data_IF_573446015654
#
_entry.id   IF_573446015654
#
_cell.length_a   1.000
_cell.length_b   1.000
_cell.length_c   1.000
_cell.angle_alpha   90.00
_cell.angle_beta   90.00
_cell.angle_gamma   90.00
#
_symmetry.space_group_name_H-M   'P 1'
#
loop_
_entity.id
_entity.type
_entity.pdbx_description
1 polymer ?
#
# COMPACT_ATOMS: atom_id res chain seq x y z
N UNK A 1 0.36 -21.74 -17.27
CA UNK A 1 0.28 -20.89 -16.37
C UNK A 1 -0.34 -19.18 -16.92
N UNK A 2 -1.03 -18.14 -16.65
CA UNK A 2 -0.85 -17.08 -16.70
C UNK A 2 0.26 -16.23 -16.55
N UNK A 3 0.44 -15.70 -17.77
CA UNK A 3 2.05 -15.08 -18.39
C UNK A 3 1.64 -13.76 -16.52
N UNK A 4 3.12 -13.70 -15.96
CA UNK A 4 3.32 -12.76 -14.90
C UNK A 4 2.45 -11.22 -15.60
N UNK A 5 1.92 -10.31 -14.52
CA UNK A 5 1.75 -9.14 -15.56
C UNK A 5 3.61 -8.55 -14.81
N UNK A 6 3.19 -8.11 -16.15
CA UNK A 6 4.82 -6.77 -16.21
C UNK A 6 4.64 -5.76 -15.83
N UNK A 7 6.01 -5.82 -15.45
CA UNK A 7 5.91 -4.02 -14.25
C UNK A 7 4.95 -2.91 -14.77
N UNK A 8 5.25 -2.90 -16.03
CA UNK A 8 4.32 -1.63 -16.82
C UNK A 8 2.75 -1.63 -16.55
N UNK A 9 2.16 -3.06 -16.45
CA UNK A 9 0.77 -3.43 -16.17
C UNK A 9 0.51 -3.38 -14.70
N UNK A 10 1.86 -3.76 -13.87
CA UNK A 10 1.28 -2.99 -12.56
C UNK A 10 1.07 -1.73 -12.34
N UNK A 11 1.79 -0.78 -12.92
CA UNK A 11 1.94 0.43 -12.72
C UNK A 11 0.63 1.19 -13.21
N UNK A 12 0.52 0.70 -14.50
CA UNK A 12 -0.69 1.28 -15.48
C UNK A 12 -2.22 0.58 -14.23
N UNK A 13 -2.37 -0.29 -13.63
CA UNK A 13 -3.22 -0.49 -12.33
C UNK A 13 -3.43 0.30 -11.74
N UNK A 14 -2.20 0.60 -11.06
CA UNK A 14 -2.02 2.01 -9.67
C UNK A 14 -2.60 3.16 -9.95
N UNK A 15 -2.16 3.70 -11.23
CA UNK A 15 -2.57 4.89 -11.73
C UNK A 15 -4.25 5.05 -12.20
N UNK A 16 -4.83 3.31 -12.36
CA UNK A 16 -5.80 3.88 -12.66
C UNK A 16 -7.10 3.74 -11.66
N UNK A 17 -6.20 3.63 -10.17
CA UNK A 17 -6.91 4.25 -9.24
C UNK A 17 -7.38 5.14 -8.99
N UNK A 18 -6.69 6.09 -9.41
CA UNK A 18 -6.78 7.77 -9.26
C UNK A 18 -7.86 8.35 -9.93
N UNK A 19 -8.69 7.47 -10.81
CA UNK A 19 -10.12 8.12 -10.76
C UNK A 19 -11.25 8.12 -10.14
N UNK A 20 -10.45 7.37 -7.96
CA UNK A 20 -11.70 7.22 -7.23
C UNK A 20 -11.43 8.40 -6.83
N UNK A 21 -10.46 9.16 -6.94
CA UNK A 21 -9.78 10.67 -6.65
C UNK A 21 -9.35 10.60 -5.16
N UNK A 22 -9.70 11.62 -4.16
CA UNK A 22 -8.90 11.28 -2.54
C UNK A 22 -10.57 11.22 -1.91
N UNK A 23 -10.64 10.30 -0.80
CA UNK A 23 -11.68 9.69 -0.29
C UNK A 23 -11.28 10.05 1.24
N UNK A 24 -12.37 10.72 1.48
CA UNK A 24 -11.89 11.19 3.61
C UNK A 24 -12.07 9.96 4.35
N UNK A 25 -11.60 9.31 5.62
CA UNK A 25 -11.46 8.35 6.37
C UNK A 25 -10.91 7.69 6.35
N UNK A 26 -10.87 6.90 7.51
CA UNK A 26 -10.05 5.36 7.36
C UNK A 26 -10.59 4.00 7.42
N UNK A 27 -11.83 4.06 7.18
CA UNK A 27 -12.80 2.70 7.32
C UNK A 27 -12.22 1.70 6.21
N UNK A 28 -12.22 2.63 5.11
CA UNK A 28 -11.71 1.23 3.99
C UNK A 28 -10.18 0.54 4.17
N UNK A 29 -9.38 1.47 4.32
CA UNK A 29 -8.10 1.32 4.85
C UNK A 29 -7.59 0.46 6.14
N UNK A 30 -8.51 0.55 7.03
CA UNK A 30 -8.88 -0.68 8.04
C UNK A 30 -8.98 -1.93 8.06
N UNK A 31 -10.40 -1.80 7.11
CA UNK A 31 -11.19 -3.11 6.86
C UNK A 31 -10.34 -3.94 5.93
N UNK A 32 -9.40 -3.20 5.17
CA UNK A 32 -8.50 -3.66 4.26
C UNK A 32 -7.62 -4.85 5.29
N UNK A 33 -6.68 -3.70 5.70
CA UNK A 33 -5.52 -4.09 6.44
C UNK A 33 -6.05 -5.20 7.52
N UNK A 34 -7.03 -5.09 7.88
CA UNK A 34 -6.99 -6.46 9.00
C UNK A 34 -8.01 -7.52 8.23
N UNK A 35 -8.15 -7.68 7.18
CA UNK A 35 -7.91 -8.71 6.10
C UNK A 35 -6.74 -9.50 6.36
N UNK A 36 -5.57 -8.34 5.98
CA UNK A 36 -3.81 -9.39 5.90
C UNK A 36 -3.50 -9.28 7.30
N UNK A 37 -4.43 -9.19 8.27
CA UNK A 37 -3.80 -9.62 9.46
C UNK A 37 -3.17 -8.22 9.91
N UNK A 38 -3.97 -7.24 10.21
CA UNK A 38 -3.40 -5.79 10.50
C UNK A 38 -1.81 -5.79 10.88
N UNK A 39 -1.06 -6.29 9.63
CA UNK A 39 0.59 -5.79 9.60
C UNK A 39 1.41 -4.59 10.20
N UNK A 40 0.51 -3.31 10.45
CA UNK A 40 0.74 -2.33 11.02
C UNK A 40 0.74 -2.24 11.92
N UNK A 41 0.25 -3.37 13.23
CA UNK A 41 0.10 -3.08 14.51
C UNK A 41 1.19 -3.91 14.81
N UNK A 42 2.35 -4.69 13.84
CA UNK A 42 3.61 -4.98 14.09
C UNK A 42 4.83 -4.38 13.87
N UNK A 43 4.43 -2.94 13.47
CA UNK A 43 5.77 -2.42 13.06
C UNK A 43 5.44 -1.00 13.91
N UNK A 44 7.19 -0.78 14.57
CA UNK A 44 7.35 0.24 15.10
C UNK A 44 7.38 1.88 14.47
N UNK A 45 6.58 2.76 14.39
CA UNK A 45 6.11 3.63 13.06
C UNK A 45 6.36 5.07 13.42
N UNK A 46 7.65 5.46 12.76
CA UNK A 46 7.51 7.12 12.59
C UNK A 46 6.64 8.01 11.88
N UNK A 47 5.91 8.75 11.98
CA UNK A 47 4.84 9.47 11.05
C UNK A 47 5.55 10.99 11.02
N UNK A 48 6.06 11.44 10.02
CA UNK A 48 6.54 12.47 9.55
C UNK A 48 5.50 13.36 8.70
N UNK A 49 5.14 14.95 9.44
CA UNK A 49 3.77 15.29 8.81
C UNK A 49 4.32 16.59 8.71
N UNK A 50 4.08 17.85 7.94
CA UNK A 50 4.33 18.80 7.62
C UNK A 50 3.91 19.71 6.35
N UNK A 51 4.51 20.86 5.92
CA UNK A 51 4.27 21.28 4.66
C UNK A 51 5.40 20.85 3.68
N UNK A 52 6.65 21.26 4.50
CA UNK A 52 7.80 21.13 3.64
C UNK A 52 8.94 20.23 4.79
N UNK A 53 9.50 20.08 3.66
CA UNK A 53 11.35 19.30 4.14
C UNK A 53 10.78 17.89 4.73
N UNK A 54 9.39 17.00 4.56
CA UNK A 54 9.35 15.84 5.13
C UNK A 54 10.03 14.85 4.62
N UNK A 55 10.23 14.66 3.51
CA UNK A 55 11.32 13.86 2.78
C UNK A 55 12.53 14.44 3.45
N UNK A 56 12.86 15.23 3.56
CA UNK A 56 14.67 15.10 4.02
C UNK A 56 14.39 14.80 5.16
N UNK A 57 13.59 15.10 5.91
CA UNK A 57 13.26 14.70 7.49
C UNK A 57 13.79 13.06 7.60
N UNK A 58 12.93 12.68 6.82
CA UNK A 58 12.39 11.30 6.79
C UNK A 58 13.66 10.52 6.34
N UNK A 59 14.81 10.70 5.22
CA UNK A 59 15.63 10.53 4.69
C UNK A 59 16.97 10.52 5.73
N UNK A 60 16.82 11.26 6.77
CA UNK A 60 17.74 11.52 7.96
C UNK A 60 17.69 10.41 8.97
N UNK A 61 16.31 10.46 8.96
CA UNK A 61 16.02 9.23 10.02
C UNK A 61 15.86 7.78 9.69
N UNK A 62 16.23 7.63 7.87
CA UNK A 62 16.19 6.28 7.42
C UNK A 62 17.63 6.05 7.59
N UNK A 63 18.59 7.14 7.49
CA UNK A 63 19.96 6.65 7.24
C UNK A 63 20.35 6.64 8.87
N UNK A 64 20.15 7.18 10.11
CA UNK A 64 20.67 7.25 11.32
C UNK A 64 20.04 6.11 11.71
N UNK A 65 18.48 5.28 11.31
CA UNK A 65 18.28 3.97 12.49
C UNK A 65 19.23 2.81 12.07
N UNK A 66 19.43 3.14 10.31
CA UNK A 66 20.31 1.92 9.52
C UNK A 66 21.40 1.98 10.22
N UNK A 67 22.33 3.12 10.29
CA UNK A 67 23.34 3.31 11.15
C UNK A 67 23.70 2.28 12.55
N UNK A 68 22.58 2.54 13.47
CA UNK A 68 21.84 1.96 14.50
C UNK A 68 22.01 0.66 14.30
N UNK A 69 21.84 -0.22 13.29
CA UNK A 69 21.62 -1.53 13.15
C UNK A 69 20.14 -1.92 13.26
N UNK A 70 19.27 -0.95 12.56
CA UNK A 70 17.56 -1.76 12.68
C UNK A 70 17.23 -1.71 11.03
N UNK A 71 16.79 -2.79 10.96
CA UNK A 71 15.97 -2.78 9.60
C UNK A 71 14.91 -1.56 9.29
N UNK A 72 14.79 -0.95 8.48
CA UNK A 72 13.96 0.41 8.54
C UNK A 72 13.34 0.46 6.90
N UNK A 73 11.87 0.25 7.10
CA UNK A 73 11.25 0.49 5.97
C UNK A 73 10.81 2.22 5.73
N UNK A 74 10.99 2.65 4.37
CA UNK A 74 10.41 4.26 4.18
C UNK A 74 9.35 4.63 3.59
N UNK A 75 8.38 4.89 3.49
CA UNK A 75 7.25 5.48 2.76
C UNK A 75 7.35 6.48 2.40
N UNK A 76 7.71 7.01 1.31
CA UNK A 76 7.31 8.40 0.68
C UNK A 76 6.28 8.79 -0.58
N UNK A 77 5.91 9.88 -0.31
CA UNK A 77 4.91 10.28 -1.44
C UNK A 77 5.20 12.08 -1.51
N UNK A 78 5.04 12.49 -2.71
CA UNK A 78 5.11 11.91 -4.53
C UNK A 78 6.87 11.11 -4.58
N UNK A 79 7.01 10.44 -6.21
CA UNK A 79 8.61 9.85 -6.59
C UNK A 79 8.54 11.27 -7.64
N UNK A 80 9.56 11.13 -7.24
CA UNK A 80 10.39 12.58 -8.21
C UNK A 80 10.54 11.04 -9.84
N UNK A 81 10.59 10.19 -10.37
CA UNK A 81 10.89 9.86 -11.53
C UNK A 81 10.17 8.11 -11.23
N UNK A 82 10.53 7.64 -10.02
CA UNK A 82 9.70 5.83 -10.20
C UNK A 82 8.94 5.71 -9.44
N UNK A 83 7.95 4.70 -9.84
CA UNK A 83 7.49 4.60 -8.33
C UNK A 83 8.17 3.85 -7.31
N UNK A 84 9.12 3.01 -7.72
CA UNK A 84 9.90 2.48 -6.56
C UNK A 84 10.62 3.35 -5.57
N UNK A 85 10.59 4.57 -5.50
CA UNK A 85 10.80 5.09 -4.95
C UNK A 85 10.06 5.41 -3.80
N UNK A 86 9.07 5.06 -3.78
CA UNK A 86 8.13 5.51 -2.95
C UNK A 86 8.06 4.42 -1.64
N UNK A 87 8.90 3.13 -2.10
CA UNK A 87 9.00 2.41 -0.89
C UNK A 87 10.88 1.90 -1.05
N UNK A 88 10.93 1.75 0.30
CA UNK A 88 12.42 1.79 0.22
C UNK A 88 12.74 0.97 1.62
N UNK A 89 13.54 -0.04 1.51
CA UNK A 89 14.63 -1.30 2.52
C UNK A 89 15.46 -0.73 2.63
N UNK A 90 15.71 -0.23 3.94
CA UNK A 90 17.22 -0.50 4.53
C UNK A 90 18.15 0.53 3.17
N UNK A 91 17.55 1.67 2.79
CA UNK A 91 17.76 2.73 1.79
C UNK A 91 17.86 2.32 0.32
N UNK A 92 17.61 1.52 -0.03
CA UNK A 92 17.25 0.84 -1.42
C UNK A 92 15.68 0.36 -1.81
N UNK A 93 15.28 1.02 -3.04
CA UNK A 93 14.17 1.38 -3.80
C UNK A 93 13.67 -0.31 -3.61
N UNK A 94 12.31 -0.54 -3.76
CA UNK A 94 12.13 -1.86 -3.78
C UNK A 94 12.12 -2.34 -5.23
N UNK A 95 12.58 -3.71 -5.70
CA UNK A 95 12.57 -4.23 -7.08
C UNK A 95 11.22 -4.00 -8.06
N UNK A 96 10.99 -4.23 -8.78
CA UNK A 96 9.91 -4.02 -10.24
C UNK A 96 9.52 -5.11 -10.10
N UNK A 97 10.19 -6.17 -9.43
CA UNK A 97 9.34 -7.27 -9.31
C UNK A 97 8.58 -7.78 -8.02
N UNK A 98 9.20 -7.24 -7.49
CA UNK A 98 8.33 -6.73 -5.81
C UNK A 98 7.36 -5.90 -5.94
N UNK A 99 7.07 -5.00 -6.48
CA UNK A 99 5.85 -3.87 -7.15
C UNK A 99 4.82 -4.86 -7.52
N UNK A 100 5.53 -5.27 -8.69
CA UNK A 100 4.15 -6.62 -9.15
C UNK A 100 3.79 -7.86 -8.30
N UNK A 101 4.38 -8.18 -7.07
CA UNK A 101 4.36 -9.60 -6.01
C UNK A 101 3.25 -8.28 -5.55
N UNK A 102 3.35 -7.60 -4.78
CA UNK A 102 2.35 -6.63 -4.38
C UNK A 102 1.02 -6.52 -4.52
N UNK A 103 1.09 -5.71 -5.80
CA UNK A 103 0.14 -5.53 -6.76
C UNK A 103 -0.62 -6.93 -6.70
N UNK A 104 -0.17 -7.45 -6.98
CA UNK A 104 -1.43 -8.95 -7.18
C UNK A 104 -1.61 -9.57 -6.45
N UNK A 105 -0.85 -9.72 -5.11
CA UNK A 105 -1.28 -9.93 -3.90
C UNK A 105 -2.57 -9.15 -3.11
N UNK A 106 -2.26 -7.76 -3.23
CA UNK A 106 -3.11 -6.76 -3.18
C UNK A 106 -4.43 -7.12 -3.76
N UNK A 107 -4.57 -7.23 -5.08
CA UNK A 107 -5.41 -7.89 -5.73
C UNK A 107 -6.44 -8.66 -5.98
N UNK A 108 -5.46 -10.06 -5.88
CA UNK A 108 -6.11 -10.90 -5.05
C UNK A 108 -7.08 -10.79 -3.47
N UNK A 109 -6.60 -10.16 -2.56
CA UNK A 109 -7.10 -9.95 -1.39
C UNK A 109 -8.02 -9.37 -1.42
N UNK A 110 -8.26 -8.27 -2.26
CA UNK A 110 -9.88 -7.76 -2.71
C UNK A 110 -10.50 -8.48 -3.35
N UNK A 111 -10.32 -9.00 -4.27
CA UNK A 111 -11.19 -10.10 -4.89
C UNK A 111 -11.60 -10.75 -3.94
N UNK A 112 -10.86 -12.01 -3.26
CA UNK A 112 -11.27 -12.98 -1.84
C UNK A 112 -12.28 -11.94 -1.05
N UNK A 113 -12.19 -10.75 -0.82
CA UNK A 113 -13.12 -9.96 0.36
C UNK A 113 -14.49 -10.21 -0.58
N UNK A 114 -14.58 -9.58 -1.75
CA UNK A 114 -15.30 -9.83 -2.12
C UNK A 114 -16.83 -10.76 -2.13
N UNK A 115 -15.92 -12.02 -2.66
CA UNK A 115 -16.62 -13.27 -2.37
C UNK A 115 -17.20 -13.81 -1.30
N UNK A 116 -16.31 -13.69 -0.32
CA UNK A 116 -17.10 -13.79 1.19
C UNK A 116 -18.20 -12.86 1.35
N UNK A 117 -18.21 -11.98 1.02
CA UNK A 117 -19.20 -10.84 1.58
C UNK A 117 -20.23 -11.25 0.46
N UNK A 118 -20.40 -12.14 -0.68
CA UNK A 118 -21.42 -12.51 -1.47
C UNK A 118 -22.56 -14.08 -1.06
N UNK A 119 -21.70 -14.65 -0.19
CA UNK A 119 -21.69 -16.28 0.36
C UNK A 119 -22.28 -16.21 1.43
N UNK A 120 -21.87 -14.65 2.37
CA UNK A 120 -22.32 -14.98 3.78
C UNK A 120 -23.77 -13.96 3.75
N UNK A 121 -24.30 -13.85 3.27
CA UNK A 121 -25.59 -12.97 2.97
C UNK A 121 -27.37 -13.48 2.03
N UNK A 122 -27.65 -14.32 2.46
CA UNK A 122 -28.62 -15.08 2.68
C UNK A 122 -29.71 -13.97 3.00
N UNK A 123 -29.17 -13.38 4.24
CA UNK A 123 -30.21 -12.75 5.40
C UNK A 123 -30.25 -11.03 5.75
N UNK A 124 -28.97 -10.33 5.27
CA UNK A 124 -28.79 -9.19 5.61
C UNK A 124 -28.79 -7.81 4.27
N UNK A 125 -29.25 -6.91 4.51
CA UNK A 125 -29.49 -5.69 3.22
C UNK A 125 -27.76 -5.91 2.33
N UNK A 126 -27.57 -6.18 1.44
CA UNK A 126 -26.31 -5.87 0.75
C UNK A 126 -25.61 -4.06 1.40
N UNK A 127 -24.76 -4.45 2.56
CA UNK A 127 -23.64 -3.50 2.86
C UNK A 127 -22.61 -3.93 1.20
N UNK A 128 -23.00 -3.75 0.59
CA UNK A 128 -21.91 -3.60 -0.86
C UNK A 128 -20.94 -2.65 -0.10
N UNK A 129 -19.90 -3.83 0.29
CA UNK A 129 -18.66 -3.03 1.03
C UNK A 129 -17.89 -3.17 -0.50
N UNK A 130 -18.10 -2.40 -1.75
CA UNK A 130 -16.88 -2.33 -2.71
C UNK A 130 -16.00 -1.88 -2.13
N UNK A 131 -14.97 -2.99 -1.81
CA UNK A 131 -13.71 -2.27 -1.12
C UNK A 131 -13.12 -1.94 -2.44
N UNK A 132 -13.08 -0.70 -2.85
CA UNK A 132 -12.67 0.09 -3.89
C UNK A 132 -11.65 1.05 -2.94
N UNK A 133 -10.34 0.70 -2.49
CA UNK A 133 -9.01 1.43 -2.31
C UNK A 133 -8.87 2.40 -3.40
N UNK A 134 -8.52 3.94 -3.13
CA UNK A 134 -7.77 4.61 -3.36
C UNK A 134 -6.75 4.11 -3.95
N UNK A 135 -5.90 5.02 -4.47
CA UNK A 135 -4.39 4.92 -4.98
C UNK A 135 -3.41 5.16 -3.86
N UNK A 136 -3.93 6.24 -3.32
CA UNK A 136 -3.28 6.33 -1.89
C UNK A 136 -3.04 5.04 -0.56
N UNK A 137 -4.56 4.59 -0.38
CA UNK A 137 -5.20 3.48 0.37
C UNK A 137 -4.24 2.19 0.00
N UNK A 138 -4.32 2.14 -1.10
CA UNK A 138 -3.54 0.77 -1.91
C UNK A 138 -2.00 0.84 -1.42
N UNK A 139 -1.16 1.98 -2.18
CA UNK A 139 0.01 2.37 -2.20
C UNK A 139 0.29 1.97 -0.38
N UNK A 140 -0.57 2.65 0.78
CA UNK A 140 -0.06 2.55 1.78
C UNK A 140 -0.01 1.08 2.25
N UNK A 141 -0.97 0.30 1.44
CA UNK A 141 -1.41 -0.67 1.92
C UNK A 141 0.27 -1.53 1.22
N UNK A 142 0.96 -1.33 0.35
CA UNK A 142 1.89 -2.31 -0.28
C UNK A 142 3.15 -1.87 0.51
N UNK A 143 2.64 -0.59 1.50
CA UNK A 143 4.23 -0.62 2.23
C UNK A 143 4.15 -1.09 3.90
N UNK A 144 3.03 -1.27 4.04
CA UNK A 144 2.47 -2.58 5.63
C UNK A 144 3.16 -3.84 5.10
#
# INVERSE_FOLDING_TARGET
MPARPSYKKAIQYLYSLEKYGIRLGLKRIKTFLKSLGNPQDRLNLIHVAGTNGKGSTCALIESVLIRAGYKVGLYTSPHLVRFNERIRINGKEITDKKIVELVERIRCKIQDARFKIKDSEKNLKPVTCNLQLTFFEFTTAMAF
#
